data_IF_116904842292
#
_entry.id   IF_116904842292
#
_cell.length_a   1.000
_cell.length_b   1.000
_cell.length_c   1.000
_cell.angle_alpha   90.00
_cell.angle_beta   90.00
_cell.angle_gamma   90.00
#
_symmetry.space_group_name_H-M   'P 1'
#
loop_
_entity.id
_entity.type
_entity.pdbx_description
1 polymer ?
#
# COMPACT_ATOMS: atom_id res chain seq x y z
N UNK A 1 -0.12 24.43 19.67
CA UNK A 1 -1.36 24.91 18.58
C UNK A 1 -1.14 23.55 17.39
N UNK A 2 -2.85 22.94 17.47
CA UNK A 2 -2.96 21.96 16.39
C UNK A 2 -2.81 22.09 15.22
N UNK A 3 -1.72 21.18 14.54
CA UNK A 3 -1.76 21.86 13.11
C UNK A 3 -2.83 21.41 12.05
N UNK A 4 -2.85 22.65 11.69
CA UNK A 4 -4.35 22.28 10.47
C UNK A 4 -4.09 20.79 9.24
N UNK A 5 -5.24 20.05 9.43
CA UNK A 5 -5.30 18.83 8.93
C UNK A 5 -5.93 19.08 7.60
N UNK A 6 -4.43 18.46 6.84
CA UNK A 6 -5.23 18.76 5.50
C UNK A 6 -6.34 18.09 4.16
N UNK A 7 -7.55 17.76 4.37
CA UNK A 7 -9.03 16.84 4.00
C UNK A 7 -8.00 16.15 3.24
N UNK A 8 -7.76 16.97 1.89
CA UNK A 8 -7.59 16.02 0.75
C UNK A 8 -6.55 15.33 0.67
N UNK A 9 -5.53 15.59 1.84
CA UNK A 9 -4.35 13.89 1.91
C UNK A 9 -5.40 12.66 2.51
N UNK A 10 -6.44 13.06 3.46
CA UNK A 10 -7.40 11.96 3.96
C UNK A 10 -7.95 11.23 2.73
N UNK A 11 -8.51 12.09 2.09
CA UNK A 11 -9.58 11.72 0.83
C UNK A 11 -8.54 10.73 -0.04
N UNK A 12 -7.11 11.31 -0.62
CA UNK A 12 -6.34 10.67 -1.31
C UNK A 12 -5.81 8.92 -0.59
N UNK A 13 -5.63 9.56 0.49
CA UNK A 13 -5.65 8.13 1.23
C UNK A 13 -6.34 7.23 1.24
N UNK A 14 -7.84 7.65 1.77
CA UNK A 14 -8.85 6.70 1.10
C UNK A 14 -9.37 6.47 -0.41
N UNK A 15 -9.06 6.93 -1.05
CA UNK A 15 -9.64 6.31 -2.42
C UNK A 15 -8.14 5.81 -2.85
N UNK A 16 -6.74 5.90 -2.47
CA UNK A 16 -5.80 4.73 -2.67
C UNK A 16 -5.82 3.80 -2.32
N UNK A 17 -6.78 3.56 -0.92
CA UNK A 17 -6.80 2.05 -0.20
C UNK A 17 -8.04 1.56 -0.58
N UNK A 18 -8.81 2.10 -0.98
CA UNK A 18 -10.14 1.15 -1.93
C UNK A 18 -9.61 0.71 -3.25
N UNK A 19 -9.21 1.51 -3.64
CA UNK A 19 -8.03 0.89 -4.95
C UNK A 19 -7.29 -0.40 -4.72
N UNK A 20 -6.45 0.00 -4.03
CA UNK A 20 -5.57 -1.30 -3.25
C UNK A 20 -6.76 -2.66 -3.06
N UNK A 21 -7.91 -2.52 -2.17
CA UNK A 21 -8.93 -3.27 -1.84
C UNK A 21 -9.44 -4.07 -2.95
N UNK A 22 -10.17 -2.97 -3.84
CA UNK A 22 -10.58 -3.13 -5.43
C UNK A 22 -9.30 -4.25 -6.49
N UNK A 23 -8.19 -4.07 -6.57
CA UNK A 23 -7.34 -4.06 -7.14
C UNK A 23 -6.96 -5.65 -6.46
N UNK A 24 -7.14 -6.20 -5.45
CA UNK A 24 -6.78 -7.63 -4.82
C UNK A 24 -8.23 -8.66 -4.75
N UNK A 25 -9.16 -8.01 -4.81
CA UNK A 25 -10.64 -8.40 -4.84
C UNK A 25 -10.54 -8.61 -6.48
N UNK A 26 -10.95 -8.06 -7.49
CA UNK A 26 -10.23 -8.01 -8.95
C UNK A 26 -9.25 -8.42 -9.44
N UNK A 27 -8.77 -9.82 -8.98
CA UNK A 27 -7.40 -10.46 -9.42
C UNK A 27 -6.36 -10.09 -10.77
N UNK A 28 -8.07 -10.09 -12.06
CA UNK A 28 -7.96 -10.39 -13.28
C UNK A 28 -8.41 -9.50 -13.85
N UNK A 29 -7.54 -8.60 -14.93
CA UNK A 29 -8.33 -8.16 -16.23
C UNK A 29 -7.35 -6.48 -15.85
N UNK A 30 -8.21 -5.89 -17.15
CA UNK A 30 -7.45 -4.73 -17.62
C UNK A 30 -7.42 -3.42 -16.11
N UNK A 31 -8.81 -4.13 -15.63
CA UNK A 31 -8.61 -2.88 -14.20
C UNK A 31 -8.08 -2.76 -13.14
N UNK A 32 -7.30 -4.02 -13.14
CA UNK A 32 -6.33 -4.58 -11.82
C UNK A 32 -5.10 -3.69 -12.77
N UNK A 33 -4.73 -4.38 -13.71
CA UNK A 33 -3.88 -3.54 -14.31
C UNK A 33 -3.26 -1.99 -14.33
N UNK A 34 -4.38 -1.15 -14.83
CA UNK A 34 -4.84 0.29 -14.74
C UNK A 34 -4.12 0.83 -12.98
N UNK A 35 -4.57 0.11 -12.08
CA UNK A 35 -4.92 0.11 -10.45
C UNK A 35 -3.30 -0.12 -10.25
N UNK A 36 -2.74 -1.41 -10.45
CA UNK A 36 -1.29 -1.31 -10.08
C UNK A 36 -0.74 -0.68 -11.01
N UNK A 37 -0.69 0.00 -11.81
CA UNK A 37 0.15 1.02 -11.93
C UNK A 37 0.37 2.31 -11.55
N UNK A 38 -0.19 2.60 -10.89
CA UNK A 38 0.40 4.12 -9.84
C UNK A 38 -0.51 3.90 -8.40
N UNK A 39 -1.22 3.00 -7.91
CA UNK A 39 -1.68 3.17 -6.35
C UNK A 39 -0.55 3.04 -5.17
N UNK A 40 0.68 2.06 -5.32
CA UNK A 40 1.33 2.28 -4.50
C UNK A 40 2.71 3.44 -4.69
N UNK A 41 2.93 3.74 -6.04
CA UNK A 41 3.00 5.23 -6.10
C UNK A 41 3.03 6.60 -5.19
N UNK A 42 1.66 6.44 -5.55
CA UNK A 42 0.82 6.96 -4.91
C UNK A 42 0.76 7.17 -3.45
N UNK A 43 0.69 6.38 -2.43
CA UNK A 43 1.42 5.76 -1.08
C UNK A 43 2.96 6.19 -0.52
N UNK A 44 3.59 5.99 -1.50
CA UNK A 44 5.03 6.77 -1.21
C UNK A 44 4.90 8.52 -1.50
N UNK A 45 4.09 8.77 -2.39
CA UNK A 45 4.42 10.39 -2.51
C UNK A 45 3.61 10.80 -1.69
N UNK A 46 2.52 10.45 -1.03
CA UNK A 46 1.32 10.62 0.34
C UNK A 46 2.13 10.55 1.35
N UNK A 47 3.05 9.92 1.33
CA UNK A 47 3.94 9.54 2.99
C UNK A 47 5.03 10.53 3.17
N UNK A 48 5.79 10.79 1.43
CA UNK A 48 6.74 12.05 1.41
C UNK A 48 6.37 13.46 1.89
N UNK A 49 5.16 13.74 1.26
CA UNK A 49 3.86 14.81 1.33
C UNK A 49 3.75 15.57 3.28
N UNK A 50 3.66 14.37 4.00
CA UNK A 50 3.65 14.40 5.31
C UNK A 50 5.10 14.02 5.95
N UNK A 51 6.29 13.76 5.41
CA UNK A 51 7.09 13.83 6.23
C UNK A 51 7.82 15.12 6.69
N UNK A 52 8.03 14.48 8.60
CA UNK A 52 8.59 15.60 8.98
C UNK A 52 9.79 14.71 9.74
N UNK A 53 10.25 13.86 9.68
CA UNK A 53 11.10 13.11 10.50
C UNK A 53 12.36 13.25 10.61
N UNK A 54 13.39 14.36 9.76
CA UNK A 54 13.81 14.60 9.36
C UNK A 54 14.43 15.97 10.64
N UNK A 55 13.63 16.37 11.24
CA UNK A 55 13.19 17.37 12.49
C UNK A 55 13.97 16.71 13.90
N UNK A 56 13.71 15.06 13.97
CA UNK A 56 14.03 14.05 15.00
C UNK A 56 15.38 13.66 15.00
N UNK A 57 16.13 13.53 16.00
CA UNK A 57 17.30 12.72 15.99
C UNK A 57 17.11 11.30 15.61
N UNK A 58 18.42 10.04 14.67
CA UNK A 58 17.90 9.25 14.68
C UNK A 58 17.15 8.42 15.89
N UNK A 59 17.49 8.33 16.87
CA UNK A 59 16.93 7.00 18.25
C UNK A 59 15.77 7.53 18.14
N UNK A 60 15.17 8.73 18.25
CA UNK A 60 13.54 9.11 18.18
C UNK A 60 13.22 8.89 17.11
N UNK A 61 13.63 9.57 15.87
CA UNK A 61 12.84 8.98 14.84
C UNK A 61 12.74 7.22 14.52
N UNK A 62 13.96 6.64 14.33
CA UNK A 62 13.96 4.75 14.28
C UNK A 62 12.89 4.26 15.35
N UNK A 63 12.72 4.88 17.05
CA UNK A 63 11.39 4.62 17.67
C UNK A 63 9.98 4.40 16.82
N UNK A 64 9.69 6.07 17.05
CA UNK A 64 8.94 6.29 15.88
C UNK A 64 8.38 5.63 15.24
N UNK A 65 9.10 5.15 14.12
CA UNK A 65 8.75 4.49 12.80
C UNK A 65 8.88 2.86 13.49
N UNK A 66 9.60 2.17 14.23
CA UNK A 66 9.43 1.26 14.93
C UNK A 66 8.20 0.87 15.08
N UNK A 67 7.87 1.49 16.10
CA UNK A 67 6.25 1.43 16.65
C UNK A 67 5.19 1.49 15.78
N UNK A 68 5.56 2.71 14.84
CA UNK A 68 4.57 3.33 14.00
C UNK A 68 3.90 2.03 12.52
N UNK A 69 5.35 1.34 12.23
CA UNK A 69 5.02 0.34 11.10
C UNK A 69 5.37 -0.77 11.40
N UNK A 70 7.10 -1.02 11.95
CA UNK A 70 7.07 -2.88 12.33
C UNK A 70 6.24 -3.54 13.22
N UNK A 71 5.97 -2.79 14.55
CA UNK A 71 5.02 -3.23 15.09
C UNK A 71 3.42 -4.19 14.63
N UNK A 72 2.71 -3.04 14.02
CA UNK A 72 2.06 -3.61 13.26
C UNK A 72 2.20 -4.29 11.91
N UNK A 73 3.22 -4.33 11.54
CA UNK A 73 3.84 -5.43 10.57
C UNK A 73 4.16 -6.88 11.47
N UNK A 74 4.78 -6.59 11.95
CA UNK A 74 5.02 -8.27 13.16
C UNK A 74 3.64 -8.49 13.30
N UNK A 75 3.07 -7.70 13.92
CA UNK A 75 1.73 -8.38 14.56
C UNK A 75 0.60 -9.06 13.42
N UNK A 76 0.51 -8.22 12.64
CA UNK A 76 -0.28 -8.59 11.29
C UNK A 76 0.46 -9.81 10.45
N UNK A 77 2.00 -9.77 10.61
CA UNK A 77 2.13 -10.91 10.03
C UNK A 77 2.42 -12.29 10.83
N UNK A 78 2.59 -12.18 11.93
CA UNK A 78 2.21 -13.26 13.16
C UNK A 78 0.75 -13.68 13.05
N UNK A 79 -0.43 -12.94 13.01
CA UNK A 79 -1.71 -13.13 12.96
C UNK A 79 -2.00 -14.10 11.54
N UNK A 80 -1.58 -13.53 9.98
CA UNK A 80 -1.37 -13.90 9.35
C UNK A 80 -0.66 -15.22 8.84
N UNK A 81 0.25 -15.68 9.65
CA UNK A 81 0.86 -16.64 9.39
C UNK A 81 0.41 -18.06 10.42
N UNK A 82 -0.44 -17.24 11.71
CA UNK A 82 -1.05 -18.44 12.35
C UNK A 82 -2.34 -18.66 11.61
N UNK A 83 -3.04 -18.12 10.75
CA UNK A 83 -4.63 -18.08 9.86
C UNK A 83 -3.60 -18.85 8.97
N UNK A 84 -2.83 -19.15 8.00
CA UNK A 84 -2.57 -20.01 7.09
C UNK A 84 -1.97 -21.24 8.07
N UNK A 85 -1.03 -21.43 8.74
CA UNK A 85 -0.95 -22.96 9.61
C UNK A 85 -2.14 -22.88 10.10
N UNK A 86 -3.41 -22.31 10.44
CA UNK A 86 -4.43 -23.27 10.48
C UNK A 86 -4.98 -24.08 9.31
N UNK A 87 -5.08 -23.03 8.49
CA UNK A 87 -5.53 -23.59 7.19
C UNK A 87 -4.85 -24.78 6.53
N UNK A 88 -3.74 -24.71 6.76
CA UNK A 88 -2.88 -25.61 6.02
C UNK A 88 -3.06 -26.74 7.08
N UNK A 89 -3.20 -26.89 8.45
CA UNK A 89 -3.73 -27.79 9.17
C UNK A 89 -5.06 -28.77 9.20
N UNK A 90 -5.89 -27.93 8.70
CA UNK A 90 -7.37 -27.70 8.46
C UNK A 90 -7.27 -29.18 7.04
N UNK A 91 -6.37 -27.90 5.64
CA UNK A 91 -6.34 -28.61 4.49
C UNK A 91 -5.85 -30.37 4.26
N UNK A 92 -4.64 -30.06 4.83
CA UNK A 92 -3.67 -31.45 4.81
C UNK A 92 -4.25 -32.42 5.95
N UNK A 93 -4.39 -32.54 6.89
CA UNK A 93 -5.07 -33.41 7.68
C UNK A 93 -6.32 -34.23 7.55
N UNK A 94 -7.39 -33.17 7.17
CA UNK A 94 -8.89 -33.59 7.51
C UNK A 94 -9.83 -33.60 6.24
N UNK A 95 -9.29 -32.87 5.01
CA UNK A 95 -9.75 -32.75 3.77
C UNK A 95 -9.02 -33.30 2.66
N UNK A 96 -6.98 -33.91 2.91
CA UNK A 96 -6.87 -34.43 1.87
C UNK A 96 -6.38 -33.78 0.52
N UNK A 97 -6.73 -32.67 0.58
CA UNK A 97 -6.99 -31.63 -0.92
C UNK A 97 -5.54 -30.88 -0.73
N UNK A 98 -4.82 -30.65 -2.13
CA UNK A 98 -3.60 -30.60 -2.40
C UNK A 98 -4.64 -29.17 -2.98
N UNK A 99 -4.29 -27.54 -2.38
CA UNK A 99 -4.14 -26.42 -3.15
C UNK A 99 -3.19 -25.56 -2.75
N UNK A 100 -3.16 -25.01 -4.12
CA UNK A 100 -2.19 -24.03 -4.62
C UNK A 100 -1.75 -23.24 -3.60
N UNK A 101 -3.19 -22.93 -2.74
CA UNK A 101 -2.35 -21.44 -1.34
C UNK A 101 -1.11 -22.38 -0.77
N UNK A 102 -1.11 -23.09 -0.38
CA UNK A 102 -0.59 -24.24 0.49
C UNK A 102 1.37 -24.65 0.04
N UNK A 103 1.57 -24.10 -1.15
CA UNK A 103 2.51 -25.00 -1.87
C UNK A 103 3.49 -24.72 -1.17
N UNK A 104 3.88 -23.13 -1.12
CA UNK A 104 5.39 -23.27 0.07
C UNK A 104 5.25 -24.15 1.20
N UNK A 105 4.46 -24.57 1.46
CA UNK A 105 4.48 -25.16 3.26
C UNK A 105 4.72 -23.84 4.68
N UNK A 106 4.50 -24.28 5.53
CA UNK A 106 4.41 -23.10 6.79
C UNK A 106 5.92 -22.60 7.46
N UNK A 107 7.07 -23.61 7.07
CA UNK A 107 8.83 -22.81 7.35
C UNK A 107 8.70 -21.96 6.20
N UNK A 108 8.46 -22.02 4.77
CA UNK A 108 8.47 -20.86 3.97
C UNK A 108 7.84 -19.43 4.56
N UNK A 109 6.61 -19.83 4.82
CA UNK A 109 5.49 -18.23 5.87
C UNK A 109 6.22 -17.51 6.69
N UNK A 110 6.80 -18.67 7.74
CA UNK A 110 7.71 -18.12 8.75
C UNK A 110 8.90 -17.39 8.73
N UNK A 111 9.32 -17.78 7.70
CA UNK A 111 10.79 -17.11 7.36
C UNK A 111 10.19 -16.01 6.83
N UNK A 112 9.34 -16.00 5.78
CA UNK A 112 8.76 -14.85 5.08
C UNK A 112 8.36 -13.40 5.78
N UNK A 113 7.70 -13.44 6.99
CA UNK A 113 7.85 -12.27 8.06
C UNK A 113 9.09 -12.22 8.15
N UNK A 114 10.43 -12.51 8.14
CA UNK A 114 11.57 -11.78 8.34
C UNK A 114 11.89 -11.47 7.45
N UNK A 115 11.53 -11.90 6.15
CA UNK A 115 12.12 -11.36 4.64
C UNK A 115 11.56 -10.41 4.26
N UNK A 116 9.93 -10.28 4.46
CA UNK A 116 8.74 -9.56 3.70
C UNK A 116 8.83 -8.76 2.75
N UNK A 117 9.30 -9.82 1.53
CA UNK A 117 9.21 -9.65 0.26
C UNK A 117 8.20 -10.56 -0.58
N UNK A 118 7.18 -9.92 -1.35
CA UNK A 118 6.73 -10.33 -2.38
C UNK A 118 7.21 -10.82 -3.87
N UNK A 119 6.48 -12.15 -4.33
CA UNK A 119 7.18 -12.78 -6.01
C UNK A 119 8.02 -13.99 -5.41
N UNK A 120 8.22 -14.07 -4.77
CA UNK A 120 9.35 -15.26 -4.17
C UNK A 120 8.28 -16.53 -3.20
N UNK A 121 6.64 -16.30 -3.16
CA UNK A 121 6.49 -16.93 -2.46
C UNK A 121 6.32 -16.80 -1.00
N UNK A 122 6.73 -15.98 -0.52
CA UNK A 122 6.33 -15.46 0.88
C UNK A 122 5.36 -14.16 1.18
N UNK A 123 4.43 -14.72 2.51
CA UNK A 123 3.55 -13.36 3.14
C UNK A 123 2.48 -13.70 2.03
N UNK A 124 2.45 -15.44 1.31
CA UNK A 124 1.11 -15.41 0.41
C UNK A 124 -0.33 -15.22 1.24
N UNK A 125 -0.66 -15.50 2.10
CA UNK A 125 -1.92 -15.10 2.46
C UNK A 125 -1.74 -13.40 2.97
N UNK A 126 -0.98 -12.20 3.43
CA UNK A 126 -0.91 -10.93 3.45
C UNK A 126 0.05 -10.14 2.94
N UNK A 127 0.35 -9.93 1.72
CA UNK A 127 1.02 -9.67 0.48
C UNK A 127 0.77 -8.54 1.04
N UNK A 128 0.00 -7.36 0.98
CA UNK A 128 0.37 -5.93 1.63
C UNK A 128 1.16 -5.97 2.63
N UNK A 129 1.20 -7.14 3.48
CA UNK A 129 2.60 -6.90 4.22
C UNK A 129 4.06 -6.47 3.87
N UNK A 130 4.07 -6.08 3.06
CA UNK A 130 5.46 -5.84 1.97
C UNK A 130 5.45 -4.23 2.23
N UNK A 131 4.79 -3.59 1.99
CA UNK A 131 4.56 -2.20 2.15
C UNK A 131 5.06 -1.58 3.15
N UNK A 132 4.88 -2.17 4.58
CA UNK A 132 5.21 -1.31 5.97
C UNK A 132 6.63 -1.70 6.33
N UNK A 133 7.69 -2.65 5.99
CA UNK A 133 9.31 -2.81 6.09
C UNK A 133 9.67 -1.91 4.82
N UNK A 134 9.07 -1.55 3.80
CA UNK A 134 9.47 -1.03 2.31
C UNK A 134 9.54 0.40 2.83
N UNK A 135 8.53 1.21 3.46
CA UNK A 135 8.01 2.29 3.27
C UNK A 135 9.10 2.60 4.77
N UNK A 136 9.15 1.73 5.64
CA UNK A 136 9.98 2.33 7.08
C UNK A 136 11.35 2.06 6.22
N UNK A 137 11.85 1.05 5.18
CA UNK A 137 13.33 1.95 4.66
C UNK A 137 12.93 2.74 3.83
N UNK A 138 12.44 3.57 3.21
CA UNK A 138 12.07 3.92 2.22
C UNK A 138 12.71 5.77 3.96
N UNK A 139 11.88 5.79 4.97
CA UNK A 139 11.32 6.89 5.43
C UNK A 139 13.33 6.94 6.26
N UNK A 140 13.45 5.71 6.67
CA UNK A 140 14.95 5.94 6.81
C UNK A 140 16.02 6.45 5.85
N UNK A 141 16.01 6.33 4.54
CA UNK A 141 16.86 6.62 3.24
C UNK A 141 16.51 8.26 3.70
N UNK A 142 15.32 8.51 3.72
CA UNK A 142 14.52 10.17 3.36
C UNK A 142 15.43 10.69 4.76
N UNK A 143 15.08 10.23 5.58
CA UNK A 143 16.09 10.77 6.77
C UNK A 143 17.64 11.08 7.13
N UNK A 144 18.11 10.38 6.37
CA UNK A 144 19.54 10.21 6.05
C UNK A 144 19.99 11.48 4.97
N UNK A 145 18.94 11.23 3.77
CA UNK A 145 19.34 12.02 3.12
C UNK A 145 18.95 13.82 3.51
N UNK A 146 18.06 14.17 3.98
CA UNK A 146 17.82 15.40 4.76
C UNK A 146 18.39 15.60 5.73
N UNK A 147 19.37 14.55 7.11
CA UNK A 147 20.16 15.02 8.20
C UNK A 147 21.43 15.99 7.38
N UNK A 148 21.82 14.97 6.19
CA UNK A 148 22.81 15.53 5.92
C UNK A 148 23.49 16.27 4.44
N UNK A 149 22.05 16.82 4.13
CA UNK A 149 21.63 17.57 2.92
C UNK A 149 21.11 18.28 3.10
N UNK A 150 21.39 19.78 2.85
CA UNK A 150 20.41 20.80 2.90
C UNK A 150 19.64 21.01 1.77
N UNK A 151 20.66 21.03 0.45
CA UNK A 151 20.14 21.70 -1.01
C UNK A 151 18.98 20.45 -1.25
N UNK A 152 17.26 21.01 -1.19
CA UNK A 152 16.55 20.13 -2.01
C UNK A 152 16.64 19.42 -3.21
N UNK A 153 17.59 19.86 -4.23
CA UNK A 153 17.96 20.35 -5.42
C UNK A 153 18.56 18.46 -5.82
N UNK A 154 20.05 18.69 -4.78
CA UNK A 154 20.55 17.35 -4.62
C UNK A 154 20.21 16.11 -3.96
N UNK A 155 19.64 16.30 -3.15
CA UNK A 155 18.21 15.04 -2.57
C UNK A 155 17.92 14.93 -3.51
N UNK A 156 17.17 15.43 -4.52
CA UNK A 156 16.23 14.84 -5.91
C UNK A 156 16.96 14.51 -6.81
N UNK A 157 18.24 14.86 -7.14
CA UNK A 157 19.42 14.22 -8.03
C UNK A 157 19.99 13.28 -7.17
N UNK A 158 20.03 12.68 -6.39
CA UNK A 158 20.16 10.90 -5.27
C UNK A 158 19.28 10.45 -5.57
N UNK A 159 18.25 10.93 -5.35
CA UNK A 159 16.94 10.10 -5.41
C UNK A 159 16.58 9.66 -6.79
N UNK A 160 16.94 10.13 -7.89
CA UNK A 160 16.74 9.85 -9.45
C UNK A 160 17.82 9.07 -9.32
N UNK A 161 19.17 8.91 -8.81
CA UNK A 161 20.10 7.80 -9.20
C UNK A 161 20.22 6.82 -8.24
N UNK A 162 19.01 6.71 -6.96
CA UNK A 162 18.88 5.45 -6.30
C UNK A 162 17.73 4.71 -7.33
N UNK A 163 16.83 5.48 -7.75
CA UNK A 163 15.72 4.93 -8.77
C UNK A 163 16.02 4.57 -9.57
N UNK A 164 16.87 5.09 -10.84
CA UNK A 164 17.66 4.70 -12.01
C UNK A 164 18.61 3.07 -11.50
N UNK A 165 19.25 3.35 -10.33
CA UNK A 165 20.04 2.16 -10.16
C UNK A 165 19.26 1.21 -9.78
N UNK A 166 17.97 1.31 -9.08
CA UNK A 166 16.90 0.13 -8.70
C UNK A 166 16.57 -0.57 -9.94
N UNK A 167 16.32 0.31 -10.71
CA UNK A 167 15.62 0.01 -12.32
C UNK A 167 16.53 -0.69 -13.22
N UNK A 168 17.96 -0.17 -13.00
CA UNK A 168 19.04 -0.81 -13.60
C UNK A 168 19.42 -2.04 -13.20
N UNK A 169 19.39 -2.26 -11.82
CA UNK A 169 19.73 -3.55 -11.07
C UNK A 169 18.34 -4.60 -11.37
N UNK A 170 17.07 -4.23 -11.83
CA UNK A 170 15.76 -4.73 -11.65
C UNK A 170 15.72 -5.83 -13.27
N UNK A 171 15.99 -5.03 -14.25
CA UNK A 171 16.76 -5.29 -15.51
C UNK A 171 18.05 -6.43 -15.89
N UNK A 172 18.85 -6.30 -14.81
CA UNK A 172 20.33 -7.00 -14.86
C UNK A 172 19.86 -8.32 -14.17
N UNK A 173 19.20 -8.34 -13.19
CA UNK A 173 18.78 -9.48 -12.30
C UNK A 173 17.74 -9.21 -11.62
N UNK A 174 16.75 -9.15 -12.50
CA UNK A 174 14.96 -9.45 -12.25
C UNK A 174 14.43 -10.51 -11.11
N UNK A 175 15.03 -11.35 -10.76
CA UNK A 175 14.62 -12.40 -9.93
C UNK A 175 15.44 -11.69 -8.36
N UNK A 176 16.22 -10.95 -8.51
CA UNK A 176 16.86 -10.44 -7.36
C UNK A 176 15.42 -9.48 -6.08
N UNK A 177 15.20 -10.28 -5.33
CA UNK A 177 14.37 -9.55 -4.68
C UNK A 177 15.33 -9.43 -3.09
N UNK A 178 15.55 -8.40 -2.97
CA UNK A 178 15.88 -8.41 -1.32
C UNK A 178 15.26 -8.02 -0.23
N UNK A 179 15.74 -8.96 1.43
CA UNK A 179 14.55 -8.30 2.29
C UNK A 179 14.14 -6.92 2.51
N UNK A 180 13.20 -6.67 3.18
CA UNK A 180 12.25 -5.59 3.30
C UNK A 180 12.01 -4.57 2.45
N UNK A 181 12.33 -5.44 1.48
CA UNK A 181 12.04 -4.36 0.36
C UNK A 181 12.77 -3.59 -0.29
N UNK A 182 14.12 -3.54 0.04
CA UNK A 182 14.95 -2.55 0.11
C UNK A 182 15.64 -2.21 -1.05
N UNK A 183 15.56 -2.55 -2.03
CA UNK A 183 15.36 -2.88 -3.73
C UNK A 183 14.18 -1.86 -3.93
N UNK A 184 13.11 -2.35 -3.82
CA UNK A 184 11.23 -1.83 -4.07
C UNK A 184 11.54 -0.37 -3.29
N UNK A 185 12.38 0.27 -2.05
CA UNK A 185 12.54 1.13 -1.62
C UNK A 185 13.30 2.63 -2.23
N UNK A 186 14.10 1.65 -2.89
CA UNK A 186 15.23 2.61 -3.77
C UNK A 186 14.14 2.99 -5.03
N UNK A 187 13.09 2.31 -5.41
CA UNK A 187 12.16 2.77 -6.70
C UNK A 187 11.37 3.94 -5.98
N UNK A 188 10.49 3.42 -5.00
CA UNK A 188 9.85 4.39 -3.77
C UNK A 188 10.12 5.70 -3.54
N UNK A 189 11.75 5.78 -3.40
CA UNK A 189 12.40 7.01 -2.75
C UNK A 189 11.65 8.07 -3.56
N UNK A 190 12.09 7.77 -4.79
CA UNK A 190 11.53 9.11 -5.65
C UNK A 190 10.23 9.89 -5.62
N UNK A 191 9.20 8.94 -5.78
CA UNK A 191 8.11 9.13 -5.36
C UNK A 191 7.55 10.13 -3.62
N UNK A 192 8.44 9.59 -3.15
CA UNK A 192 8.73 10.15 -1.09
C UNK A 192 9.24 11.37 -1.68
N UNK A 193 10.77 11.34 -2.11
CA UNK A 193 11.34 12.94 -2.26
C UNK A 193 10.20 13.79 -3.03
N UNK A 194 9.36 13.27 -4.37
CA UNK A 194 8.31 14.20 -5.17
C UNK A 194 7.46 14.64 -4.29
N UNK A 195 7.08 13.72 -3.06
CA UNK A 195 5.78 13.83 -2.53
C UNK A 195 6.39 15.22 -1.28
N UNK A 196 7.84 15.04 -0.69
CA UNK A 196 7.93 16.23 0.07
C UNK A 196 8.42 17.49 -0.34
N UNK A 197 8.72 17.28 -1.96
CA UNK A 197 9.11 18.57 -2.40
C UNK A 197 8.01 19.56 -2.65
N UNK A 198 7.02 19.04 -3.05
CA UNK A 198 5.47 19.06 -3.79
C UNK A 198 4.54 19.83 -2.51
N UNK A 199 5.14 19.66 -1.38
CA UNK A 199 4.37 20.47 -0.20
C UNK A 199 4.79 22.01 -0.78
N UNK A 200 6.01 22.41 -1.08
CA UNK A 200 5.83 24.13 -0.97
C UNK A 200 5.36 24.56 -1.86
N UNK A 201 5.31 24.15 -3.40
CA UNK A 201 5.18 24.44 -4.70
C UNK A 201 3.71 25.14 -4.62
N UNK A 202 2.81 24.80 -3.56
CA UNK A 202 0.99 25.29 -3.28
C UNK A 202 0.66 25.05 -4.62
N UNK A 203 0.89 24.06 -5.79
CA UNK A 203 0.22 24.15 -6.97
C UNK A 203 -1.22 23.65 -7.55
N UNK A 204 -1.48 23.03 -6.01
CA UNK A 204 -3.44 23.19 -6.11
C UNK A 204 -3.80 24.20 -5.70
N UNK A 205 -2.81 25.26 -5.27
CA UNK A 205 -4.06 26.72 -4.77
C UNK A 205 -4.06 27.62 -5.91
N UNK A 206 -3.23 27.02 -6.59
CA UNK A 206 -2.36 28.46 -8.04
C UNK A 206 -3.61 28.20 -9.01
N UNK A 207 -4.32 27.09 -9.24
CA UNK A 207 -5.13 25.98 -10.28
C UNK A 207 -6.46 26.18 -10.27
N UNK A 208 -7.56 26.92 -10.81
CA UNK A 208 -8.96 26.75 -10.29
C UNK A 208 -9.76 25.58 -10.96
N UNK A 209 -10.60 25.42 -10.03
CA UNK A 209 -11.43 23.85 -10.33
C UNK A 209 -11.57 23.60 -11.61
N UNK A 210 -11.88 24.06 -12.86
CA UNK A 210 -11.90 24.01 -13.66
C UNK A 210 -10.25 23.10 -14.58
N UNK A 211 -9.49 23.98 -14.33
CA UNK A 211 -8.21 23.42 -15.00
C UNK A 211 -7.79 22.16 -14.52
N UNK A 212 -8.47 21.62 -12.55
CA UNK A 212 -8.23 20.87 -11.90
C UNK A 212 -9.18 19.66 -12.48
N UNK A 213 -10.23 19.74 -13.10
CA UNK A 213 -11.03 18.74 -13.89
C UNK A 213 -10.20 18.25 -15.52
N UNK A 214 -9.87 19.45 -15.96
CA UNK A 214 -9.63 19.72 -17.38
C UNK A 214 -7.78 18.10 -16.95
N UNK A 215 -7.51 18.86 -15.98
CA UNK A 215 -5.66 17.99 -15.68
C UNK A 215 -5.98 16.81 -15.58
N UNK A 216 -7.01 16.40 -14.32
CA UNK A 216 -8.00 15.08 -13.83
C UNK A 216 -7.93 13.97 -14.69
N UNK A 217 -8.77 14.61 -16.25
CA UNK A 217 -9.35 13.77 -16.80
C UNK A 217 -7.94 13.59 -18.22
N UNK A 218 -7.06 14.21 -18.47
CA UNK A 218 -5.81 14.09 -19.32
C UNK A 218 -5.26 13.31 -18.70
N UNK A 219 -4.40 13.08 -17.27
CA UNK A 219 -4.10 12.04 -16.27
C UNK A 219 -4.96 10.77 -16.16
N UNK A 220 -6.52 10.64 -16.26
CA UNK A 220 -6.77 9.50 -16.40
C UNK A 220 -6.59 8.80 -17.61
N UNK A 221 -6.92 9.37 -18.88
CA UNK A 221 -6.30 9.24 -20.06
C UNK A 221 -5.47 8.58 -20.62
N UNK A 222 -4.19 9.74 -19.41
CA UNK A 222 -2.59 8.77 -19.35
C UNK A 222 -2.56 7.68 -18.69
N UNK A 223 -2.93 7.56 -17.80
CA UNK A 223 -2.60 6.65 -16.87
C UNK A 223 -3.45 5.28 -17.62
N UNK A 224 -4.82 5.45 -18.05
CA UNK A 224 -5.39 4.43 -18.53
C UNK A 224 -4.63 3.50 -20.06
N UNK A 225 -4.31 5.04 -20.98
CA UNK A 225 -3.23 4.35 -22.03
C UNK A 225 -2.11 3.77 -22.46
N UNK A 226 -1.05 4.17 -21.21
CA UNK A 226 0.13 3.28 -21.05
C UNK A 226 -0.26 2.81 -19.91
N UNK A 227 -1.27 2.50 -18.83
CA UNK A 227 -1.28 1.05 -18.46
C UNK A 227 -1.94 0.03 -19.48
N UNK A 228 -2.72 0.02 -20.49
CA UNK A 228 -2.96 -1.01 -20.95
C UNK A 228 -1.70 -1.17 -22.48
N UNK A 229 -0.92 -0.35 -22.61
CA UNK A 229 0.00 -0.65 -23.41
C UNK A 229 1.51 -1.40 -22.60
N UNK A 230 1.30 -1.67 -21.04
CA UNK A 230 2.79 -1.97 -20.34
C UNK A 230 1.96 -3.36 -20.33
N UNK A 231 2.49 -3.74 -19.25
CA UNK A 231 2.48 -5.42 -19.29
C UNK A 231 1.99 -4.97 -17.83
N UNK A 232 1.42 -6.34 -16.99
CA UNK A 232 1.36 -5.93 -15.88
C UNK A 232 2.49 -5.41 -14.45
N UNK A 233 2.14 -4.80 -13.53
CA UNK A 233 2.90 -4.21 -12.57
C UNK A 233 2.33 -4.86 -11.90
N UNK A 234 3.75 -5.03 -10.87
CA UNK A 234 3.78 -5.18 -9.69
C UNK A 234 4.93 -5.32 -8.43
N UNK A 235 4.99 -3.65 -7.95
CA UNK A 235 5.86 -3.28 -7.25
C UNK A 235 6.53 -4.04 -6.32
N UNK A 236 5.96 -4.35 -5.42
CA UNK A 236 6.39 -4.98 -4.25
C UNK A 236 6.91 -6.29 -4.91
N UNK A 237 6.65 -6.95 -5.96
CA UNK A 237 7.58 -8.29 -6.63
C UNK A 237 8.36 -7.66 -7.37
N UNK A 238 8.62 -6.19 -7.88
CA UNK A 238 10.03 -5.74 -8.93
C UNK A 238 9.31 -5.78 -10.08
N UNK A 239 7.74 -6.14 -10.50
CA UNK A 239 7.68 -6.23 -11.80
C UNK A 239 6.83 -5.13 -12.45
N UNK A 240 7.60 -4.38 -13.37
CA UNK A 240 7.29 -3.05 -13.72
C UNK A 240 7.21 -2.62 -14.84
N UNK A 241 7.76 -4.18 -15.84
CA UNK A 241 7.32 -3.99 -17.63
C UNK A 241 8.19 -3.13 -18.01
N UNK A 242 7.11 -2.29 -19.11
CA UNK A 242 7.73 -1.16 -19.31
C UNK A 242 8.36 0.32 -18.66
N UNK A 243 9.49 0.11 -18.38
CA UNK A 243 10.19 1.07 -17.15
C UNK A 243 9.49 3.06 -18.06
N UNK A 244 9.17 3.10 -19.26
CA UNK A 244 9.12 4.55 -19.44
C UNK A 244 7.45 4.27 -19.19
N UNK A 245 6.38 3.33 -19.17
CA UNK A 245 5.10 3.25 -19.21
C UNK A 245 4.96 3.27 -17.85
N UNK A 246 6.03 2.72 -17.10
CA UNK A 246 5.55 2.50 -15.60
C UNK A 246 5.76 3.80 -14.97
N UNK A 247 6.57 4.83 -15.19
CA UNK A 247 7.13 6.14 -14.48
C UNK A 247 5.82 7.05 -15.44
N UNK A 248 5.05 7.11 -16.32
CA UNK A 248 4.21 7.90 -16.80
C UNK A 248 3.13 7.77 -16.37
N UNK A 249 2.30 6.52 -15.74
CA UNK A 249 0.91 5.96 -15.23
C UNK A 249 1.47 6.00 -13.83
N UNK A 250 2.39 6.21 -13.22
CA UNK A 250 3.08 6.75 -11.91
C UNK A 250 2.58 7.61 -11.58
N UNK A 251 3.04 8.54 -12.32
CA UNK A 251 2.94 10.27 -11.95
C UNK A 251 1.53 11.11 -12.53
N UNK A 252 1.39 10.42 -13.47
CA UNK A 252 -0.34 10.15 -14.02
C UNK A 252 -1.45 10.10 -12.90
N UNK A 253 -1.11 8.29 -12.40
CA UNK A 253 -2.00 8.15 -11.42
C UNK A 253 -1.97 9.83 -9.91
N UNK A 254 -0.81 9.55 -9.41
CA UNK A 254 -0.50 10.54 -8.29
C UNK A 254 -1.51 11.74 -8.59
N UNK A 255 -0.93 12.63 -9.92
CA UNK A 255 -1.84 13.96 -9.87
C UNK A 255 -3.17 13.72 -9.76
N UNK A 256 -3.62 12.95 -10.86
CA UNK A 256 -4.90 12.19 -11.32
C UNK A 256 -6.03 12.30 -9.32
N UNK A 257 -5.46 11.12 -8.70
CA UNK A 257 -5.97 10.89 -7.59
C UNK A 257 -5.48 12.63 -6.54
N UNK A 258 -4.61 13.23 -6.46
CA UNK A 258 -4.73 14.14 -5.56
C UNK A 258 -5.78 15.05 -5.94
N UNK A 259 -5.95 15.56 -7.82
CA UNK A 259 -6.54 16.69 -8.17
C UNK A 259 -7.81 16.09 -7.48
N UNK A 260 -8.51 14.94 -7.44
CA UNK A 260 -9.56 14.50 -7.78
C UNK A 260 -10.12 14.59 -6.08
N UNK A 261 -9.29 14.31 -5.49
CA UNK A 261 -9.13 14.15 -3.83
C UNK A 261 -9.70 15.53 -3.52
N UNK A 262 -8.89 16.77 -3.74
CA UNK A 262 -9.50 17.74 -3.48
C UNK A 262 -10.61 18.30 -4.06
N UNK A 263 -11.02 17.68 -5.47
CA UNK A 263 -12.33 18.07 -5.61
C UNK A 263 -13.71 17.99 -4.96
N UNK A 264 -13.46 16.58 -4.62
CA UNK A 264 -14.44 15.93 -3.40
C UNK A 264 -14.06 16.15 -1.84
N UNK A 265 -12.97 16.78 -1.42
CA UNK A 265 -12.24 16.56 0.07
C UNK A 265 -13.79 17.06 1.04
N UNK A 266 -14.66 17.71 0.65
CA UNK A 266 -15.90 18.35 1.23
C UNK A 266 -16.89 17.24 1.37
N UNK A 267 -16.57 16.08 0.68
CA UNK A 267 -17.96 15.28 0.99
C UNK A 267 -17.52 13.92 1.97
N UNK A 268 -16.39 14.32 2.41
CA UNK A 268 -16.07 13.08 3.88
C UNK A 268 -16.03 11.82 4.08
N UNK A 269 -16.42 10.72 2.41
CA UNK A 269 -16.70 9.85 2.93
C UNK A 269 -15.44 8.82 2.85
N UNK A 270 -14.51 9.55 2.04
CA UNK A 270 -12.97 8.14 2.00
C UNK A 270 -12.32 9.04 3.38
N UNK A 271 -12.00 10.24 3.48
CA UNK A 271 -11.77 10.10 5.32
C UNK A 271 -11.46 9.37 5.85
N UNK A 272 -12.87 9.19 6.59
CA UNK A 272 -12.74 8.05 7.63
C UNK A 272 -11.95 6.50 7.27
N UNK A 273 -11.79 6.76 5.76
CA UNK A 273 -10.84 5.44 5.29
C UNK A 273 -9.74 5.57 5.41
N UNK A 274 -9.50 6.97 4.45
CA UNK A 274 -8.09 7.36 4.74
C UNK A 274 -7.30 7.48 5.95
N UNK A 275 -7.98 7.71 6.86
CA UNK A 275 -7.71 7.99 8.69
C UNK A 275 -7.36 6.66 9.15
N UNK A 276 -7.53 5.26 8.50
CA UNK A 276 -7.78 4.60 8.92
C UNK A 276 -7.03 3.78 8.23
N UNK A 277 -6.36 3.52 6.75
CA UNK A 277 -5.77 3.12 5.76
C UNK A 277 -4.95 1.95 6.23
N UNK A 278 -4.21 2.58 7.48
CA UNK A 278 -3.17 1.39 7.70
C UNK A 278 -3.38 0.10 8.19
N UNK A 279 -4.85 0.15 8.81
CA UNK A 279 -6.16 -0.92 9.10
C UNK A 279 -6.34 -1.56 7.92
N UNK A 280 -6.90 -0.68 7.37
CA UNK A 280 -7.02 -1.33 6.04
C UNK A 280 -6.38 -2.11 5.33
N UNK A 281 -5.07 -1.68 4.86
CA UNK A 281 -3.82 -2.42 4.35
C UNK A 281 -3.66 -3.60 5.06
N UNK A 282 -3.63 -3.70 6.71
CA UNK A 282 -2.99 -4.57 7.03
C UNK A 282 -4.07 -5.88 7.39
N UNK A 283 -5.33 -5.58 6.93
CA UNK A 283 -6.22 -6.22 7.53
C UNK A 283 -7.20 -6.87 6.34
N UNK A 284 -7.51 -6.43 5.11
CA UNK A 284 -8.45 -6.23 3.85
C UNK A 284 -7.90 -7.95 3.31
N UNK A 285 -6.82 -8.44 2.89
CA UNK A 285 -6.33 -9.76 2.25
C UNK A 285 -7.19 -10.90 2.87
N UNK A 286 -6.67 -10.90 4.78
CA UNK A 286 -7.92 -12.22 5.25
C UNK A 286 -9.09 -12.16 5.27
N UNK A 287 -9.57 -10.40 5.44
CA UNK A 287 -11.42 -10.96 4.49
C UNK A 287 -11.37 -11.07 3.87
N UNK A 288 -10.72 -10.79 2.64
CA UNK A 288 -11.08 -11.45 1.13
C UNK A 288 -10.77 -12.97 1.09
N UNK A 289 -10.08 -13.31 1.61
CA UNK A 289 -9.85 -14.81 1.50
C UNK A 289 -10.52 -15.39 1.91
N UNK A 290 -10.95 -15.06 3.83
CA UNK A 290 -11.93 -15.87 4.38
C UNK A 290 -13.71 -15.59 3.42
N UNK A 291 -13.47 -14.54 3.14
CA UNK A 291 -15.14 -14.06 1.90
C UNK A 291 -14.89 -15.66 1.15
N UNK A 292 -13.93 -15.51 0.01
CA UNK A 292 -13.85 -16.11 -1.06
C UNK A 292 -14.08 -17.57 -0.47
N UNK A 293 -13.59 -18.17 0.98
CA UNK A 293 -13.69 -19.43 0.87
C UNK A 293 -14.79 -19.76 1.47
N UNK A 294 -15.53 -18.84 2.13
CA UNK A 294 -16.43 -18.84 2.64
C UNK A 294 -17.87 -19.25 1.02
N UNK A 295 -17.82 -18.21 0.41
CA UNK A 295 -18.11 -18.24 -0.76
C UNK A 295 -18.33 -19.47 -1.75
N UNK A 296 -17.27 -20.51 -1.48
CA UNK A 296 -16.94 -21.36 -2.54
C UNK A 296 -17.64 -22.95 -1.58
N UNK A 297 -17.60 -22.54 -0.36
CA UNK A 297 -17.94 -23.64 0.45
C UNK A 297 -19.81 -23.40 0.62
N UNK A 298 -20.61 -22.09 0.84
CA UNK A 298 -21.88 -22.20 0.95
C UNK A 298 -22.87 -22.22 -0.52
N UNK A 299 -21.79 -21.35 -1.46
CA UNK A 299 -22.98 -21.66 -2.83
C UNK A 299 -22.11 -22.68 -4.06
N UNK A 300 -21.25 -23.41 -3.86
CA UNK A 300 -20.67 -24.27 -4.33
C UNK A 300 -19.79 -23.63 -5.24
N UNK A 301 -19.52 -22.38 -5.65
CA UNK A 301 -18.63 -21.72 -6.53
C UNK A 301 -17.64 -22.43 -7.13
N UNK A 302 -17.07 -22.64 -8.34
CA UNK A 302 -15.79 -23.11 -8.60
C UNK A 302 -14.85 -22.39 -8.60
N UNK A 303 -13.75 -22.34 -8.23
CA UNK A 303 -12.56 -21.18 -7.89
C UNK A 303 -12.48 -20.64 -9.07
N UNK A 304 -12.66 -21.03 -10.13
CA UNK A 304 -12.39 -19.78 -11.66
C UNK A 304 -13.05 -18.90 -11.34
N UNK A 305 -14.74 -19.61 -11.57
CA UNK A 305 -15.60 -18.76 -11.78
C UNK A 305 -15.59 -17.82 -10.67
N UNK A 306 -15.34 -18.35 -9.45
CA UNK A 306 -15.01 -17.15 -8.72
C UNK A 306 -14.09 -15.75 -8.63
N UNK A 307 -13.26 -16.16 -9.38
CA UNK A 307 -12.28 -15.14 -9.93
C UNK A 307 -12.37 -14.95 -10.75
N UNK A 308 -12.99 -15.29 -11.98
CA UNK A 308 -13.24 -14.11 -12.87
C UNK A 308 -14.60 -13.64 -13.08
N UNK A 309 -15.58 -14.01 -12.17
CA UNK A 309 -16.96 -13.79 -12.58
C UNK A 309 -17.00 -12.21 -11.26
N UNK A 310 -17.59 -10.55 -12.63
CA UNK A 310 -17.78 -9.29 -11.86
C UNK A 310 -18.84 -9.42 -10.58
N UNK A 311 -19.88 -10.51 -10.72
CA UNK A 311 -20.95 -10.31 -9.77
C UNK A 311 -20.59 -10.39 -8.03
N UNK A 312 -19.65 -11.81 -8.09
CA UNK A 312 -19.30 -12.26 -6.44
C UNK A 312 -18.34 -11.20 -6.20
N UNK A 313 -17.59 -10.74 -6.61
CA UNK A 313 -16.29 -9.95 -6.93
C UNK A 313 -16.81 -8.64 -6.14
N UNK A 314 -18.11 -7.82 -6.73
CA UNK A 314 -18.48 -6.64 -6.08
C UNK A 314 -18.87 -6.87 -4.90
N UNK A 315 -19.55 -8.00 -4.79
CA UNK A 315 -20.50 -8.43 -3.41
C UNK A 315 -18.97 -8.61 -2.30
N UNK A 316 -18.07 -9.18 -2.94
CA UNK A 316 -16.76 -9.52 -2.03
C UNK A 316 -15.92 -8.20 -1.51
N UNK A 317 -16.13 -7.37 -2.59
CA UNK A 317 -15.89 -6.11 -1.96
C UNK A 317 -16.42 -5.16 -1.21
N UNK A 318 -17.63 -5.30 -1.28
CA UNK A 318 -18.39 -4.35 -0.64
C UNK A 318 -18.20 -4.84 0.77
N UNK A 319 -18.69 -6.46 0.57
CA UNK A 319 -18.38 -6.64 2.27
C UNK A 319 -17.32 -6.48 2.97
N UNK A 320 -16.26 -6.88 2.29
CA UNK A 320 -14.84 -6.25 2.37
C UNK A 320 -15.23 -5.14 3.42
N UNK A 321 -14.87 -4.21 2.54
CA UNK A 321 -15.07 -2.70 3.18
C UNK A 321 -16.20 -2.47 4.08
N UNK A 322 -17.72 -3.16 4.20
CA UNK A 322 -18.48 -3.35 5.58
C UNK A 322 -17.80 -4.13 6.52
N UNK A 323 -17.35 -4.92 6.02
CA UNK A 323 -16.26 -5.58 7.39
C UNK A 323 -15.10 -5.02 8.02
N UNK A 324 -14.55 -4.24 7.34
CA UNK A 324 -13.43 -2.92 8.23
C UNK A 324 -14.15 -2.45 8.54
N UNK A 325 -15.32 -1.81 8.74
CA UNK A 325 -15.88 -0.84 9.80
C UNK A 325 -15.63 -1.05 11.15
N UNK A 326 -16.40 -2.45 11.60
CA UNK A 326 -15.94 -3.03 13.08
C UNK A 326 -14.80 -3.00 13.20
N UNK A 327 -13.91 -3.63 12.10
CA UNK A 327 -12.44 -4.12 12.78
C UNK A 327 -11.58 -2.98 13.01
N UNK A 328 -12.27 -1.37 12.49
CA UNK A 328 -11.49 -0.36 12.53
C UNK A 328 -11.55 0.41 14.00
N UNK A 329 -13.09 0.03 14.37
CA UNK A 329 -13.64 0.53 15.47
C UNK A 329 -12.63 -0.16 16.45
N UNK A 330 -13.07 -1.65 16.50
CA UNK A 330 -12.73 -2.59 17.61
C UNK A 330 -11.06 -2.49 17.77
N UNK A 331 -10.25 -2.14 16.90
CA UNK A 331 -8.96 -1.84 16.96
C UNK A 331 -8.69 -0.29 17.53
N UNK A 332 -8.69 0.18 16.98
CA UNK A 332 -8.81 1.83 17.83
C UNK A 332 -9.28 1.97 18.81
N UNK A 333 -10.03 1.26 19.55
CA UNK A 333 -11.19 1.43 20.90
C UNK A 333 -9.85 0.27 21.96
N UNK A 334 -9.84 -0.90 21.54
CA UNK A 334 -9.30 -1.58 22.57
C UNK A 334 -7.39 -2.25 22.29
N UNK A 335 -7.47 -1.96 20.86
CA UNK A 335 -5.98 -2.03 20.80
C UNK A 335 -4.85 -0.93 19.48
N UNK A 336 -4.66 0.23 19.98
CA UNK A 336 -4.50 1.37 19.21
C UNK A 336 -2.62 1.21 19.07
N UNK A 337 -1.92 0.25 20.30
CA UNK A 337 -0.53 -0.45 20.41
C UNK A 337 -0.89 -0.98 18.90
N UNK A 338 -1.25 -1.93 18.75
CA UNK A 338 -0.91 -2.99 17.70
C UNK A 338 -0.96 -1.99 16.47
N UNK A 339 -2.01 -1.12 16.41
CA UNK A 339 -1.66 -0.28 15.07
C UNK A 339 -1.29 0.64 14.73
N UNK A 340 0.13 1.08 16.15
CA UNK A 340 1.03 2.43 15.92
C UNK A 340 0.71 3.14 16.77
N UNK A 341 -0.69 3.06 17.06
CA UNK A 341 -1.42 4.77 17.57
C UNK A 341 -0.77 4.11 19.02
N UNK A 342 -0.07 5.76 19.93
CA UNK A 342 -0.45 5.96 21.24
C UNK A 342 -1.66 5.69 22.02
N UNK A 343 -1.59 4.79 22.78
CA UNK A 343 -3.05 4.96 24.23
C UNK A 343 -3.03 6.67 24.24
N UNK A 344 -4.52 6.76 23.82
CA UNK A 344 -4.90 7.83 24.83
C UNK A 344 -4.96 7.49 26.21
N UNK A 345 -4.31 8.04 27.00
CA UNK A 345 -4.47 7.65 28.78
C UNK A 345 -5.68 8.92 28.82
N UNK A 346 -6.53 8.20 28.48
CA UNK A 346 -7.88 9.04 28.90
C UNK A 346 -7.54 9.53 30.35
N UNK A 347 -7.95 10.38 30.98
CA UNK A 347 -7.77 11.04 32.22
C UNK A 347 -8.63 10.45 33.05
N UNK A 348 -8.15 8.92 34.09
CA UNK A 348 -8.70 8.59 34.66
C UNK A 348 -8.48 9.32 35.78
N UNK A 349 -9.17 10.66 35.89
CA UNK A 349 -9.54 11.65 37.09
C UNK A 349 -10.56 10.95 38.01
N UNK A 350 -9.98 10.31 39.17
CA UNK A 350 -10.63 10.11 40.53
C UNK A 350 -11.84 9.43 40.36
#
# INVERSE_FOLDING_TARGET
>A
MGKERILWLDTAKGIGIFLVVLGHVFIVGNFNKWIYSFHMPLFFFLSGFLFEGFIYDIKTFFTKRTFSLLVPYFVFAIFSFLFYLAGYIVVNNYLGIKLDYFKYGVLHQLIGIFYSKIGSGYLFINPALWFMTCIFITQMISWFLHRFIKQKFIILIISLFMFAFALVLNFIKPNLLLPWGIDTALVGILFFEFGFLFKEFKFFDKINNILKIIISIIMLVLTIVFSMLNTDVSIGANIYGNYFYFIITSFAGLFLVSLVSILIEKIGFFDYFGKNSIIILLTHYLIVFSLKALFIVLFKFDIKYLNESVFPLIIIFILTILIQIPIIILLNKYFPMLIGKKVKKDKITA
#
